data_IF_319665493927
#
_entry.id   IF_319665493927
#
_cell.length_a   1.000
_cell.length_b   1.000
_cell.length_c   1.000
_cell.angle_alpha   90.00
_cell.angle_beta   90.00
_cell.angle_gamma   90.00
#
_symmetry.space_group_name_H-M   'P 1'
#
loop_
_entity.id
_entity.type
_entity.pdbx_description
1 polymer ?
#
# COMPACT_ATOMS: atom_id res chain seq x y z
N UNK A 1 3.02 6.57 24.80
CA UNK A 1 1.74 6.79 25.42
C UNK A 1 1.67 8.50 25.30
N UNK A 2 2.42 9.03 24.92
CA UNK A 2 2.13 10.24 24.75
C UNK A 2 1.71 10.79 23.50
N UNK A 3 1.95 10.26 22.47
CA UNK A 3 1.18 10.33 21.29
C UNK A 3 0.17 9.78 20.80
N UNK A 4 -0.39 8.77 21.21
CA UNK A 4 -1.75 8.63 21.38
C UNK A 4 -2.80 9.56 22.33
N UNK A 5 -2.52 9.98 23.34
CA UNK A 5 -3.14 11.06 23.66
C UNK A 5 -3.19 12.35 23.20
N UNK A 6 -2.39 12.75 22.40
CA UNK A 6 -1.93 13.74 21.59
C UNK A 6 -3.16 13.87 20.16
N UNK A 7 -2.94 12.58 19.99
CA UNK A 7 -4.32 12.16 18.79
C UNK A 7 -5.37 12.06 18.91
N UNK A 8 -5.71 11.72 20.22
CA UNK A 8 -7.23 11.31 20.97
C UNK A 8 -7.36 13.37 20.94
N UNK A 9 -6.66 14.22 21.67
CA UNK A 9 -7.22 15.42 21.97
C UNK A 9 -6.67 16.33 20.93
N UNK A 10 -6.61 15.76 19.82
CA UNK A 10 -6.79 16.57 17.76
C UNK A 10 -5.29 17.53 17.65
N UNK A 11 -4.33 17.21 18.88
CA UNK A 11 -2.75 18.23 18.43
C UNK A 11 -1.92 17.61 17.77
N UNK A 12 -2.23 16.42 17.42
CA UNK A 12 -1.64 15.73 15.91
C UNK A 12 -2.01 16.44 15.02
N UNK A 13 -1.24 17.06 13.99
CA UNK A 13 -1.57 17.50 13.14
C UNK A 13 -2.33 15.93 11.76
N UNK A 14 -3.53 16.51 11.58
CA UNK A 14 -4.31 15.87 10.24
C UNK A 14 -3.21 14.92 9.41
N UNK A 15 -2.07 16.12 9.07
CA UNK A 15 -1.04 15.25 8.05
C UNK A 15 -0.83 13.56 8.77
N UNK A 16 -0.30 14.21 10.05
CA UNK A 16 0.57 12.76 10.90
C UNK A 16 -0.63 11.87 11.11
N UNK A 17 -1.89 12.14 11.02
CA UNK A 17 -3.27 11.15 11.15
C UNK A 17 -3.27 10.17 10.01
N UNK A 18 -3.56 10.95 8.80
CA UNK A 18 -3.59 10.32 7.22
C UNK A 18 -2.43 9.68 7.11
N UNK A 19 -1.45 10.07 7.48
CA UNK A 19 -0.27 9.41 6.79
C UNK A 19 0.33 8.32 8.16
N UNK A 20 -0.14 8.21 9.50
CA UNK A 20 -0.79 6.94 10.14
C UNK A 20 -1.75 5.91 9.45
N UNK A 21 -2.52 6.45 9.04
CA UNK A 21 -3.46 5.21 8.54
C UNK A 21 -3.15 5.09 7.11
N UNK A 22 -2.16 5.51 6.24
CA UNK A 22 -1.71 5.21 5.14
C UNK A 22 -1.14 3.90 5.21
N UNK A 23 0.07 3.95 6.45
CA UNK A 23 1.14 2.99 6.50
C UNK A 23 0.21 1.64 7.36
N UNK A 24 -0.61 1.72 8.11
CA UNK A 24 -1.62 0.93 8.59
C UNK A 24 -2.17 0.59 7.22
N UNK A 25 -2.77 0.70 6.57
CA UNK A 25 -3.66 0.47 5.48
C UNK A 25 -2.91 -0.62 4.34
N UNK A 26 -1.22 -0.33 4.60
CA UNK A 26 -1.03 -0.79 3.59
C UNK A 26 0.31 -1.83 4.22
N UNK A 27 0.17 -2.11 5.49
CA UNK A 27 0.28 -3.66 6.53
C UNK A 27 -0.94 -4.46 6.14
N UNK A 28 -2.24 -3.89 6.25
CA UNK A 28 -3.41 -4.68 6.17
C UNK A 28 -3.22 -5.32 4.41
N UNK A 29 -2.82 -4.48 3.67
CA UNK A 29 -3.17 -4.85 2.26
C UNK A 29 -1.82 -5.77 2.23
N UNK A 30 -0.64 -5.94 2.35
CA UNK A 30 -0.10 -6.39 2.73
C UNK A 30 0.16 -7.85 3.06
N UNK A 31 -0.67 -8.12 4.56
CA UNK A 31 -0.99 -9.40 5.19
C UNK A 31 -1.69 -9.86 4.18
N UNK A 32 -3.04 -9.29 3.47
CA UNK A 32 -4.10 -9.55 3.26
C UNK A 32 -3.71 -10.51 1.56
N UNK A 33 -2.25 -9.80 1.17
CA UNK A 33 -2.11 -10.15 -0.03
C UNK A 33 -1.35 -11.42 -0.13
N UNK A 34 -0.80 -11.57 0.96
CA UNK A 34 0.14 -12.94 1.38
C UNK A 34 -1.04 -13.84 1.79
N UNK A 35 -2.13 -13.79 2.83
CA UNK A 35 -2.93 -14.75 2.90
C UNK A 35 -3.85 -15.13 1.46
N UNK A 36 -4.15 -14.05 0.52
CA UNK A 36 -4.73 -14.53 -0.43
C UNK A 36 -3.65 -15.80 -1.37
N UNK A 37 -2.75 -15.35 -1.68
CA UNK A 37 -1.15 -16.10 -2.60
C UNK A 37 -1.64 -17.46 -1.82
N UNK A 38 -1.58 -17.73 -0.38
CA UNK A 38 -1.67 -19.01 0.32
C UNK A 38 -2.71 -19.36 -0.22
N UNK A 39 -4.00 -19.01 -0.19
CA UNK A 39 -5.06 -19.28 -0.18
C UNK A 39 -5.29 -20.20 -2.12
N UNK A 40 -4.68 -19.36 -2.33
CA UNK A 40 -4.61 -19.54 -4.15
C UNK A 40 -3.50 -20.86 -4.02
N UNK A 41 -2.46 -21.29 -3.44
CA UNK A 41 -1.95 -22.15 -3.57
C UNK A 41 -2.33 -23.50 -2.95
N UNK A 42 -3.23 -23.38 -2.08
CA UNK A 42 -4.22 -24.72 -2.03
C UNK A 42 -5.27 -24.72 -2.62
N UNK A 43 -5.25 -24.26 -3.63
CA UNK A 43 -6.82 -24.49 -4.89
C UNK A 43 -7.72 -23.92 -4.44
N UNK A 44 -7.93 -23.21 -3.24
CA UNK A 44 -9.31 -22.62 -3.13
C UNK A 44 -9.98 -22.12 -3.71
N UNK A 45 -9.09 -20.92 -4.51
CA UNK A 45 -9.41 -19.83 -5.23
C UNK A 45 -8.88 -19.64 -6.61
N UNK A 46 -9.67 -19.23 -8.01
CA UNK A 46 -8.44 -19.28 -9.16
C UNK A 46 -7.82 -18.45 -9.25
N UNK A 47 -6.45 -18.42 -10.23
CA UNK A 47 -5.33 -17.53 -10.66
C UNK A 47 -5.95 -15.84 -11.20
N UNK A 48 -7.15 -15.63 -11.93
CA UNK A 48 -7.69 -15.03 -12.24
C UNK A 48 -8.41 -13.94 -11.27
N UNK A 49 -8.98 -14.89 -10.31
CA UNK A 49 -9.73 -14.20 -9.37
C UNK A 49 -8.97 -13.29 -7.99
N UNK A 50 -7.70 -14.24 -7.87
CA UNK A 50 -6.85 -13.52 -7.02
C UNK A 50 -5.57 -12.43 -7.17
N UNK A 51 -5.30 -12.74 -8.92
CA UNK A 51 -5.13 -11.16 -9.90
C UNK A 51 -5.88 -9.88 -9.96
N UNK A 52 -7.06 -10.19 -9.89
CA UNK A 52 -8.63 -9.41 -9.92
C UNK A 52 -8.29 -8.27 -8.66
N UNK A 53 -7.90 -9.36 -7.56
CA UNK A 53 -8.30 -8.79 -5.80
C UNK A 53 -6.68 -7.82 -5.97
N UNK A 54 -5.40 -8.51 -5.91
CA UNK A 54 -4.01 -7.81 -5.79
C UNK A 54 -4.32 -6.84 -7.20
N UNK A 55 -4.77 -6.24 -8.27
CA UNK A 55 -5.23 -5.17 -9.09
C UNK A 55 -5.95 -4.09 -7.78
N UNK A 56 -6.79 -4.21 -7.91
CA UNK A 56 -8.03 -3.73 -7.46
C UNK A 56 -7.39 -3.48 -6.05
N UNK A 57 -6.61 -4.26 -4.95
CA UNK A 57 -6.03 -3.43 -4.24
C UNK A 57 -4.80 -2.57 -4.42
N UNK A 58 -4.16 -2.81 -5.36
CA UNK A 58 -3.21 -1.66 -5.91
C UNK A 58 -3.71 -0.75 -6.23
N UNK A 59 -5.01 -0.32 -6.89
CA UNK A 59 -5.48 0.74 -7.36
C UNK A 59 -5.75 1.38 -6.36
N UNK A 60 -6.40 0.96 -5.23
CA UNK A 60 -7.05 1.72 -4.29
C UNK A 60 -5.91 2.02 -3.54
N UNK A 61 -4.61 1.39 -3.01
CA UNK A 61 -3.54 1.73 -2.37
C UNK A 61 -3.15 2.93 -3.08
N UNK A 62 -3.01 3.51 -4.65
CA UNK A 62 -2.35 4.50 -5.32
C UNK A 62 -3.77 5.50 -5.26
N UNK A 63 -4.46 5.66 -5.32
CA UNK A 63 -5.67 6.16 -5.06
C UNK A 63 -5.68 6.90 -3.23
N UNK A 64 -5.18 6.65 -2.71
CA UNK A 64 -5.18 6.58 -1.17
C UNK A 64 -3.93 7.66 -1.08
N UNK A 65 -2.70 6.72 -1.84
CA UNK A 65 -1.77 7.83 -1.87
C UNK A 65 -1.71 9.30 -2.15
N UNK A 66 -2.32 9.30 -3.36
CA UNK A 66 -3.06 10.61 -4.38
C UNK A 66 -3.37 11.71 -3.34
N UNK A 67 -4.39 10.80 -2.01
CA UNK A 67 -5.87 11.38 -1.14
C UNK A 67 -4.49 12.04 -0.02
N UNK A 68 -3.81 11.45 0.29
CA UNK A 68 -2.65 11.66 2.02
C UNK A 68 -1.67 12.67 1.36
N UNK A 69 -1.42 12.91 -0.29
CA UNK A 69 -0.88 13.96 -1.00
C UNK A 69 -0.89 15.26 -0.39
N UNK A 70 -2.41 15.04 -1.49
CA UNK A 70 -3.35 16.23 -1.23
C UNK A 70 -3.74 17.00 0.17
N UNK A 71 -4.08 16.07 0.82
CA UNK A 71 -4.43 16.50 2.17
C UNK A 71 -2.96 16.88 3.19
N UNK A 72 -1.57 16.99 2.45
CA UNK A 72 -0.50 17.07 3.10
C UNK A 72 -0.14 18.29 2.43
N UNK A 73 -0.26 18.63 1.35
CA UNK A 73 -0.31 19.73 0.33
C UNK A 73 -1.23 21.10 1.42
N UNK A 74 -2.25 20.38 1.57
CA UNK A 74 -3.45 21.58 2.20
C UNK A 74 -3.20 21.88 3.79
N UNK A 75 -2.47 21.06 4.50
CA UNK A 75 -2.01 21.40 5.52
C UNK A 75 -0.60 22.20 5.56
N UNK A 76 0.01 22.18 4.57
CA UNK A 76 1.58 22.38 4.21
C UNK A 76 0.91 24.33 3.83
N UNK A 77 -0.25 24.54 2.87
CA UNK A 77 -0.76 26.00 2.65
C UNK A 77 -1.49 26.50 3.47
N UNK A 78 -2.31 25.85 4.32
CA UNK A 78 -3.16 26.78 5.35
C UNK A 78 -2.65 26.40 6.65
N UNK A 79 -1.86 25.36 7.21
CA UNK A 79 -1.55 25.57 8.67
C UNK A 79 0.05 25.81 8.74
N UNK A 80 1.15 25.85 7.69
CA UNK A 80 1.90 26.69 7.64
C UNK A 80 3.30 25.46 7.42
N UNK A 81 4.04 25.28 6.74
CA UNK A 81 5.43 24.83 6.67
C UNK A 81 5.73 23.82 8.52
N UNK A 82 5.20 22.72 7.92
CA UNK A 82 5.92 21.94 9.14
C UNK A 82 7.12 21.00 8.87
N UNK A 83 8.47 20.98 9.52
CA UNK A 83 9.01 19.64 9.35
C UNK A 83 8.44 18.45 8.71
N UNK A 84 7.74 18.15 9.94
CA UNK A 84 7.17 16.66 9.70
C UNK A 84 6.77 17.01 8.30
N UNK A 85 5.32 17.56 8.02
CA UNK A 85 4.68 17.94 7.18
C UNK A 85 5.47 17.56 5.43
N UNK A 86 6.23 18.41 5.94
CA UNK A 86 7.86 17.64 4.69
C UNK A 86 8.24 16.50 4.45
N UNK A 87 8.84 16.42 5.37
CA UNK A 87 9.49 14.71 5.68
C UNK A 87 8.15 13.88 4.63
N UNK A 88 7.22 13.68 5.65
CA UNK A 88 5.73 12.96 4.89
C UNK A 88 5.55 13.12 3.62
N UNK A 89 5.61 14.50 3.27
CA UNK A 89 5.69 14.47 2.06
C UNK A 89 6.39 14.02 0.56
N UNK A 90 7.48 13.98 1.30
CA UNK A 90 8.79 13.27 0.54
C UNK A 90 8.60 11.91 0.34
N UNK A 91 8.23 11.29 1.40
CA UNK A 91 8.38 9.97 1.94
C UNK A 91 7.11 9.38 1.04
N UNK A 92 5.88 10.02 0.40
CA UNK A 92 4.47 10.01 -0.03
C UNK A 92 5.05 10.18 -1.56
N UNK A 93 5.94 10.68 -1.81
CA UNK A 93 6.06 11.01 -3.22
C UNK A 93 7.07 10.23 -3.64
N UNK A 94 7.99 9.15 -3.27
CA UNK A 94 8.78 8.86 -3.01
C UNK A 94 7.89 7.40 -3.45
N UNK A 95 7.18 6.97 -2.68
CA UNK A 95 6.07 6.05 -2.93
C UNK A 95 5.48 5.96 -4.30
N UNK A 96 5.11 7.31 -4.38
CA UNK A 96 4.43 7.46 -5.51
C UNK A 96 4.72 7.36 -6.13
N UNK A 97 6.33 7.55 -6.84
CA UNK A 97 7.33 7.16 -7.85
C UNK A 97 7.74 5.63 -7.71
N UNK A 98 7.80 4.97 -6.71
CA UNK A 98 8.12 3.56 -6.91
C UNK A 98 6.56 2.34 -7.38
N UNK A 99 5.47 3.54 -7.04
CA UNK A 99 4.59 2.23 -7.74
C UNK A 99 4.01 2.60 -9.27
N UNK A 100 4.51 3.86 -9.50
CA UNK A 100 4.28 4.53 -10.81
C UNK A 100 4.87 4.10 -11.96
N UNK A 101 6.62 3.72 -11.44
CA UNK A 101 7.31 2.48 -11.96
C UNK A 101 7.03 1.17 -11.97
N UNK A 102 6.33 0.30 -10.64
CA UNK A 102 6.35 -0.92 -10.35
C UNK A 102 5.05 -0.66 -11.97
N UNK A 103 4.44 -0.07 -12.10
CA UNK A 103 3.29 -0.04 -13.22
C UNK A 103 3.59 0.20 -14.83
N UNK A 104 4.87 1.11 -14.74
CA UNK A 104 5.58 1.12 -16.28
C UNK A 104 6.51 -0.05 -16.23
N UNK A 105 7.04 -1.02 -15.13
CA UNK A 105 7.79 -2.22 -15.50
C UNK A 105 7.20 -3.22 -15.86
N UNK A 106 5.33 -3.34 -15.78
CA UNK A 106 4.56 -4.38 -16.03
C UNK A 106 4.60 -5.28 -14.66
N UNK A 107 5.21 -4.96 -13.41
CA UNK A 107 5.32 -5.76 -12.29
C UNK A 107 3.39 -5.74 -11.47
N UNK A 108 2.79 -4.97 -12.19
CA UNK A 108 1.50 -5.48 -12.13
C UNK A 108 0.76 -6.21 -13.36
N UNK A 109 1.00 -6.86 -13.77
CA UNK A 109 0.70 -7.51 -15.19
C UNK A 109 0.64 -8.85 -15.23
N UNK A 110 -0.87 -9.32 -15.78
CA UNK A 110 -1.35 -10.86 -15.53
C UNK A 110 -0.04 -11.62 -15.73
N UNK A 111 0.68 -11.29 -16.50
CA UNK A 111 2.16 -12.38 -17.08
C UNK A 111 3.27 -12.64 -15.94
N UNK A 112 3.54 -11.23 -15.63
CA UNK A 112 4.47 -11.08 -14.13
C UNK A 112 3.89 -11.87 -13.26
N UNK A 113 2.70 -11.87 -12.65
CA UNK A 113 2.01 -12.72 -11.48
C UNK A 113 1.78 -14.10 -12.15
N UNK A 114 1.35 -14.35 -12.92
CA UNK A 114 1.21 -15.90 -13.37
C UNK A 114 2.60 -16.45 -13.56
N UNK A 115 3.75 -15.96 -13.89
CA UNK A 115 4.98 -16.30 -13.79
C UNK A 115 5.23 -16.61 -12.00
N UNK A 116 5.47 -15.87 -11.29
CA UNK A 116 5.32 -15.91 -10.14
C UNK A 116 4.69 -16.78 -9.11
N UNK A 117 3.42 -16.89 -9.67
CA UNK A 117 2.50 -18.33 -9.27
C UNK A 117 2.95 -19.68 -9.56
N UNK A 118 3.48 -19.17 -10.88
CA UNK A 118 3.85 -20.48 -11.45
C UNK A 118 4.81 -21.37 -10.59
N UNK A 119 6.17 -20.47 -10.17
CA UNK A 119 6.69 -20.58 -9.39
C UNK A 119 6.78 -21.01 -8.17
N UNK A 120 6.17 -20.38 -7.53
CA UNK A 120 5.18 -20.67 -6.09
C UNK A 120 5.16 -22.26 -5.80
N UNK A 121 3.75 -22.02 -6.86
CA UNK A 121 3.89 -23.50 -7.18
C UNK A 121 4.42 -24.85 -7.31
N UNK A 122 5.27 -24.98 -7.90
CA UNK A 122 6.62 -24.83 -8.20
C UNK A 122 7.52 -25.41 -6.83
N UNK A 123 7.70 -24.58 -5.92
CA UNK A 123 7.72 -24.75 -4.99
C UNK A 123 7.59 -25.66 -4.10
N UNK A 124 5.94 -25.22 -3.39
CA UNK A 124 5.41 -25.46 -2.60
C UNK A 124 4.85 -27.18 -3.41
N UNK A 125 4.79 -27.34 -4.27
CA UNK A 125 4.47 -29.04 -4.76
C UNK A 125 6.40 -29.63 -4.58
N UNK A 126 7.22 -28.96 -4.27
CA UNK A 126 8.42 -29.66 -4.50
C UNK A 126 8.74 -29.86 -3.17
N UNK A 127 8.17 -29.10 -2.55
CA UNK A 127 8.26 -29.51 -0.74
C UNK A 127 6.98 -30.28 0.50
N UNK A 128 6.53 -30.83 -0.64
CA UNK A 128 5.31 -31.82 -0.06
C UNK A 128 5.56 -33.24 -1.00
#
# INVERSE_FOLDING_TARGET
MDILKKLVNGKLSLAVTFWIFYFVFRIVTYISSVIGFIIALLGMITVPVIYSIITAIAILEFIMLIVVMIGICNILKNKGVTFWGIAALIICSLNCIAMMYSLFDGYYSYDYFSDVYSIAIYVFKSAN
#
